data_IF_291919023691
#
_entry.id   IF_291919023691
#
_cell.length_a   1.000
_cell.length_b   1.000
_cell.length_c   1.000
_cell.angle_alpha   90.00
_cell.angle_beta   90.00
_cell.angle_gamma   90.00
#
_symmetry.space_group_name_H-M   'P 1'
#
loop_
_entity.id
_entity.type
_entity.pdbx_description
1 polymer ?
#
# COMPACT_ATOMS: atom_id res chain seq x y z
N UNK A 1 11.17 7.39 26.09
CA UNK A 1 10.99 6.53 26.11
C UNK A 1 9.11 6.77 24.98
N UNK A 2 9.57 5.68 23.54
CA UNK A 2 8.02 5.59 23.09
C UNK A 2 7.40 4.82 23.52
N UNK A 3 5.92 5.52 23.83
CA UNK A 3 4.80 4.69 24.96
C UNK A 3 4.83 3.02 23.99
N UNK A 4 4.76 2.22 24.60
CA UNK A 4 4.51 0.97 24.36
C UNK A 4 3.23 0.79 23.72
N UNK A 5 2.90 -0.08 23.01
CA UNK A 5 1.24 0.27 22.19
C UNK A 5 0.65 -1.42 23.43
N UNK A 6 -0.66 -0.46 24.09
CA UNK A 6 -1.16 -1.82 24.69
C UNK A 6 -1.63 -2.61 23.84
N UNK A 7 -1.55 -4.16 24.24
CA UNK A 7 -1.96 -4.88 23.54
C UNK A 7 -2.42 -4.72 22.68
N UNK A 8 -2.18 -5.18 20.86
CA UNK A 8 -2.57 -4.35 20.05
C UNK A 8 -3.72 -5.59 19.25
N UNK A 9 -4.42 -5.78 18.61
CA UNK A 9 -5.78 -6.68 18.00
C UNK A 9 -5.58 -6.93 16.86
N UNK A 10 -5.14 -5.76 16.06
CA UNK A 10 -5.45 -5.05 14.82
C UNK A 10 -4.03 -4.74 14.26
N UNK A 11 -3.54 -5.19 13.07
CA UNK A 11 -2.73 -5.11 11.80
C UNK A 11 -3.35 -4.65 10.82
N UNK A 12 -2.82 -3.46 10.61
CA UNK A 12 -3.25 -2.98 8.75
C UNK A 12 -2.25 -2.62 8.74
N UNK A 13 -2.15 -3.30 7.13
CA UNK A 13 -1.15 -3.05 6.22
C UNK A 13 -1.00 -2.10 5.02
N UNK A 14 -0.46 -1.35 4.43
CA UNK A 14 -0.56 -1.01 3.05
C UNK A 14 -0.06 -2.46 2.27
N UNK A 15 0.20 -2.47 1.06
CA UNK A 15 0.56 -3.46 0.30
C UNK A 15 1.55 -3.45 -0.70
N UNK A 16 1.18 -2.17 -2.00
CA UNK A 16 2.85 -2.09 -2.71
C UNK A 16 3.47 -1.11 -2.10
N UNK A 17 4.79 -1.84 -1.95
CA UNK A 17 6.03 -1.15 -1.13
C UNK A 17 5.80 -1.51 0.10
N UNK A 18 4.80 -2.42 0.50
CA UNK A 18 4.55 -2.37 2.23
C UNK A 18 4.85 -4.24 2.37
N UNK A 19 4.13 -4.71 1.55
CA UNK A 19 3.79 -6.40 1.72
C UNK A 19 4.12 -6.81 0.62
N UNK A 20 4.43 -6.11 -0.72
CA UNK A 20 5.07 -6.59 -2.11
C UNK A 20 5.47 -5.69 -2.62
N UNK A 21 6.57 -6.38 -3.73
CA UNK A 21 7.16 -5.50 -4.17
C UNK A 21 6.85 -5.28 -5.94
N UNK A 22 5.32 -4.91 -6.27
CA UNK A 22 4.67 -4.25 -7.44
C UNK A 22 5.92 -3.29 -8.42
N UNK A 23 6.82 -2.92 -8.62
CA UNK A 23 7.20 -1.33 -8.96
C UNK A 23 7.53 -2.13 -10.33
N UNK A 24 7.99 -3.38 -10.59
CA UNK A 24 8.25 -3.32 -12.24
C UNK A 24 7.09 -3.49 -12.88
N UNK A 25 5.80 -4.28 -12.50
CA UNK A 25 4.59 -4.73 -13.52
C UNK A 25 3.65 -3.80 -13.41
N UNK A 26 4.11 -2.47 -12.35
CA UNK A 26 3.93 -0.94 -12.56
C UNK A 26 4.13 -0.44 -13.60
N UNK A 27 5.40 -0.64 -13.90
CA UNK A 27 6.29 0.46 -14.32
C UNK A 27 6.46 0.20 -15.97
N UNK A 28 5.96 -1.31 -16.23
CA UNK A 28 5.88 -2.10 -17.57
C UNK A 28 4.47 -1.48 -18.15
N UNK A 29 3.55 -1.49 -16.81
CA UNK A 29 2.02 -1.29 -17.26
C UNK A 29 1.64 0.49 -17.81
N UNK A 30 2.60 1.07 -17.31
CA UNK A 30 2.42 2.62 -17.23
C UNK A 30 3.00 2.33 -18.66
N UNK A 31 4.07 2.09 -18.94
CA UNK A 31 4.90 2.09 -20.21
C UNK A 31 4.40 1.54 -21.39
N UNK A 32 3.30 0.78 -21.12
CA UNK A 32 2.40 -0.20 -22.57
C UNK A 32 1.42 1.01 -22.58
N UNK A 33 0.80 1.24 -21.54
CA UNK A 33 -0.50 2.55 -21.71
C UNK A 33 0.22 3.83 -22.48
N UNK A 34 1.30 4.16 -21.89
CA UNK A 34 2.07 5.41 -22.51
C UNK A 34 2.09 5.03 -23.84
N UNK A 35 2.68 3.95 -24.30
CA UNK A 35 2.95 3.66 -25.99
C UNK A 35 1.83 3.66 -26.57
N UNK A 36 0.35 3.23 -26.19
CA UNK A 36 -0.62 3.37 -26.82
C UNK A 36 -1.16 4.53 -27.37
N UNK A 37 -0.88 5.36 -26.49
CA UNK A 37 -0.66 6.86 -26.44
C UNK A 37 -0.13 7.49 -26.91
N UNK A 38 0.96 7.02 -28.10
CA UNK A 38 2.05 7.71 -28.39
C UNK A 38 2.73 8.56 -27.60
N UNK A 39 3.22 8.28 -26.48
CA UNK A 39 3.55 9.39 -25.74
C UNK A 39 5.25 8.74 -25.45
N UNK A 40 6.30 8.98 -24.48
CA UNK A 40 7.73 8.58 -24.51
C UNK A 40 7.57 7.77 -22.93
N UNK A 41 7.89 6.65 -23.15
CA UNK A 41 8.26 5.62 -21.58
C UNK A 41 8.76 6.19 -20.58
N UNK A 42 8.58 6.27 -19.50
CA UNK A 42 9.11 7.16 -18.16
C UNK A 42 10.07 5.82 -17.67
N UNK A 43 10.87 6.50 -16.84
CA UNK A 43 11.98 5.40 -15.99
C UNK A 43 11.25 4.91 -14.81
N UNK A 44 12.10 3.95 -14.54
CA UNK A 44 11.21 3.24 -13.26
C UNK A 44 11.19 4.56 -11.64
N UNK A 45 12.11 5.18 -11.52
CA UNK A 45 12.71 5.88 -10.92
C UNK A 45 11.49 6.97 -10.54
N UNK A 46 11.15 7.43 -11.80
CA UNK A 46 10.25 8.20 -12.60
C UNK A 46 8.81 7.55 -11.75
N UNK A 47 8.38 6.71 -12.18
CA UNK A 47 7.21 5.85 -12.03
C UNK A 47 6.76 5.27 -10.55
N UNK A 48 8.33 5.57 -9.98
CA UNK A 48 8.23 4.94 -8.45
C UNK A 48 7.81 6.13 -7.70
N UNK A 49 8.03 7.66 -8.03
CA UNK A 49 8.11 8.67 -7.05
C UNK A 49 6.33 8.79 -7.61
N UNK A 50 5.41 7.86 -8.62
CA UNK A 50 4.03 8.53 -8.90
C UNK A 50 2.78 7.20 -7.84
N UNK A 51 4.18 6.06 -7.52
CA UNK A 51 2.87 5.02 -6.75
C UNK A 51 2.27 5.43 -5.28
N UNK A 52 0.90 4.92 -5.02
CA UNK A 52 0.85 5.09 -3.47
C UNK A 52 -0.70 5.94 -3.34
N UNK A 53 -0.71 6.60 -4.20
CA UNK A 53 -1.70 7.66 -4.88
C UNK A 53 -3.10 6.79 -5.60
N UNK A 54 -3.16 5.65 -5.73
CA UNK A 54 -3.65 5.45 -6.80
C UNK A 54 -3.62 5.45 -7.87
N UNK A 55 -4.16 4.63 -9.03
CA UNK A 55 -4.50 4.82 -10.44
C UNK A 55 -4.62 6.14 -10.89
N UNK A 56 -5.15 6.81 -10.64
CA UNK A 56 -6.00 7.92 -11.36
C UNK A 56 -4.65 8.88 -11.04
N UNK A 57 -4.33 9.19 -9.95
CA UNK A 57 -2.83 10.23 -9.50
C UNK A 57 -1.78 9.08 -10.59
N UNK A 58 -1.77 8.21 -10.19
CA UNK A 58 -0.45 7.83 -11.00
C UNK A 58 -0.59 8.32 -12.39
N UNK A 59 -1.33 7.77 -13.17
CA UNK A 59 -1.81 7.93 -14.69
C UNK A 59 -1.64 9.72 -14.82
N UNK A 60 -2.38 10.44 -14.00
CA UNK A 60 -2.43 12.16 -14.12
C UNK A 60 -0.92 12.47 -13.64
N UNK A 61 0.25 11.84 -13.11
CA UNK A 61 1.53 12.11 -13.23
C UNK A 61 2.28 11.70 -13.88
N UNK A 62 2.04 10.57 -14.92
CA UNK A 62 2.92 10.39 -15.98
C UNK A 62 2.47 11.03 -17.33
N UNK A 63 1.45 11.56 -16.91
CA UNK A 63 0.55 12.54 -18.31
C UNK A 63 1.09 13.73 -18.31
N UNK A 64 1.50 14.18 -16.60
CA UNK A 64 2.15 15.84 -16.65
C UNK A 64 3.22 16.47 -18.13
N UNK A 65 2.52 17.65 -18.74
CA UNK A 65 3.42 17.99 -19.66
C UNK A 65 3.45 17.47 -21.24
N UNK A 66 2.72 16.25 -21.25
CA UNK A 66 2.75 15.51 -22.41
C UNK A 66 1.65 16.21 -23.40
N UNK A 67 1.02 16.97 -22.58
CA UNK A 67 -0.15 17.53 -23.55
C UNK A 67 -1.68 16.42 -23.54
N UNK A 68 -0.96 15.87 -23.42
CA UNK A 68 -2.47 14.63 -23.12
C UNK A 68 -3.13 14.69 -21.98
N UNK A 69 -4.94 14.95 -22.28
CA UNK A 69 -5.63 15.56 -21.18
C UNK A 69 -7.14 14.42 -20.52
N UNK A 70 -7.10 12.95 -20.93
CA UNK A 70 -7.96 12.19 -21.16
C UNK A 70 -7.29 11.45 -20.43
N UNK A 71 -7.07 11.55 -19.15
CA UNK A 71 -7.09 10.80 -18.16
C UNK A 71 -7.76 9.57 -17.85
N UNK A 72 -8.81 10.03 -18.10
CA UNK A 72 -9.86 8.73 -17.77
C UNK A 72 -9.36 7.48 -18.43
N UNK A 73 -9.29 7.72 -20.12
CA UNK A 73 -8.45 7.15 -21.03
C UNK A 73 -7.39 6.49 -20.88
N UNK A 74 -6.43 7.17 -20.37
CA UNK A 74 -5.40 6.57 -19.67
C UNK A 74 -5.35 5.71 -18.83
N UNK A 75 -6.16 6.13 -17.41
CA UNK A 75 -6.15 4.97 -16.09
C UNK A 75 -6.91 3.91 -17.02
N UNK A 76 -7.82 3.63 -18.14
CA UNK A 76 -8.24 2.32 -18.63
C UNK A 76 -7.27 1.61 -19.22
N UNK A 77 -6.54 2.47 -20.12
CA UNK A 77 -5.36 1.35 -20.61
C UNK A 77 -4.37 0.93 -19.66
N UNK A 78 -3.71 2.04 -18.58
CA UNK A 78 -2.99 1.27 -17.27
C UNK A 78 -4.08 -0.40 -17.01
N UNK A 79 -5.05 0.21 -16.40
CA UNK A 79 -6.16 -1.12 -15.93
C UNK A 79 -5.90 -1.99 -16.62
N UNK A 80 -6.00 -2.22 -18.48
CA UNK A 80 -5.76 -2.99 -18.75
C UNK A 80 -4.66 -4.17 -18.38
N UNK A 81 -3.86 -3.12 -18.85
CA UNK A 81 -2.25 -3.91 -19.22
C UNK A 81 -1.83 -4.42 -17.81
N UNK A 82 -2.12 -3.56 -16.60
CA UNK A 82 -1.73 -4.24 -15.53
C UNK A 82 -2.92 -5.32 -14.88
N UNK A 83 -4.16 -4.90 -15.08
CA UNK A 83 -4.67 -6.55 -15.10
C UNK A 83 -3.93 -7.61 -16.03
N UNK A 84 -3.29 -7.61 -17.31
CA UNK A 84 -2.73 -8.56 -17.62
C UNK A 84 -1.19 -9.53 -17.53
N UNK A 85 -1.00 -7.93 -16.30
CA UNK A 85 1.11 -8.57 -16.48
C UNK A 85 1.50 -7.88 -14.62
N UNK A 86 -0.02 -8.09 -13.89
CA UNK A 86 0.11 -7.94 -12.53
C UNK A 86 1.23 -8.40 -11.42
N UNK A 87 1.61 -10.14 -12.39
CA UNK A 87 2.10 -11.35 -11.43
C UNK A 87 3.39 -11.38 -12.59
N UNK A 88 4.07 -10.76 -13.45
CA UNK A 88 4.77 -11.04 -14.11
C UNK A 88 6.20 -10.98 -12.95
N UNK A 89 6.62 -9.78 -12.57
CA UNK A 89 7.56 -9.93 -11.76
C UNK A 89 7.28 -9.47 -10.07
N UNK A 90 5.68 -9.36 -9.78
CA UNK A 90 5.27 -9.53 -8.38
C UNK A 90 5.53 -10.06 -7.43
N UNK A 91 6.04 -9.79 -6.79
CA UNK A 91 6.80 -11.19 -5.23
C UNK A 91 6.36 -10.17 -3.72
N UNK A 92 6.25 -10.89 -2.84
CA UNK A 92 6.55 -10.77 -1.72
C UNK A 92 7.88 -10.10 -1.01
N UNK A 93 7.88 -8.91 -0.37
CA UNK A 93 9.53 -8.49 0.36
C UNK A 93 9.82 -10.31 0.81
N UNK A 94 10.87 -9.87 1.85
CA UNK A 94 11.52 -10.80 2.49
C UNK A 94 10.46 -10.66 3.71
N UNK A 95 10.46 -11.64 4.31
CA UNK A 95 9.99 -11.85 5.59
C UNK A 95 8.48 -11.57 5.61
N UNK A 96 7.82 -11.18 4.67
CA UNK A 96 6.50 -10.89 4.80
C UNK A 96 5.31 -11.86 5.38
N UNK A 97 5.52 -13.20 4.66
CA UNK A 97 4.42 -14.14 4.83
C UNK A 97 4.97 -14.97 6.54
N UNK A 98 6.38 -14.99 7.02
CA UNK A 98 6.49 -15.55 7.94
C UNK A 98 6.26 -14.11 9.75
N UNK A 99 6.37 -13.12 8.91
CA UNK A 99 5.79 -11.99 10.04
C UNK A 99 4.22 -11.99 9.72
N UNK A 100 3.33 -12.25 8.81
CA UNK A 100 1.98 -12.29 8.69
C UNK A 100 1.10 -13.06 9.27
N UNK A 101 1.94 -14.57 9.42
CA UNK A 101 1.40 -15.95 10.06
C UNK A 101 1.54 -15.56 11.42
N UNK A 102 3.16 -15.07 12.44
CA UNK A 102 3.27 -15.08 13.04
C UNK A 102 1.51 -14.45 13.94
N UNK A 103 1.64 -13.08 13.74
CA UNK A 103 0.66 -12.73 13.97
C UNK A 103 -0.69 -13.49 14.00
N UNK A 104 -0.58 -14.64 13.34
CA UNK A 104 -1.85 -14.97 13.30
C UNK A 104 -3.24 -15.15 14.61
N UNK A 105 -2.65 -14.95 15.25
CA UNK A 105 -3.52 -14.55 16.96
C UNK A 105 -3.93 -12.89 17.10
N UNK A 106 -3.66 -12.06 16.05
CA UNK A 106 -4.46 -10.90 15.79
C UNK A 106 -4.99 -10.88 14.25
N UNK A 107 -5.91 -9.32 14.32
CA UNK A 107 -6.76 -9.60 12.99
C UNK A 107 -5.26 -8.81 11.76
N UNK A 108 -5.33 -9.41 11.20
CA UNK A 108 -4.32 -8.77 9.76
C UNK A 108 -5.01 -7.99 8.79
N UNK A 109 -5.18 -7.07 8.24
CA UNK A 109 -6.04 -6.58 7.71
C UNK A 109 -5.18 -5.94 6.36
N UNK A 110 -5.41 -6.12 5.25
CA UNK A 110 -4.92 -4.92 3.62
C UNK A 110 -5.88 -3.84 3.62
N UNK A 111 -5.25 -2.45 4.31
CA UNK A 111 -5.70 -0.97 3.64
C UNK A 111 -4.98 -0.39 2.76
N UNK A 112 -5.17 -0.38 1.24
CA UNK A 112 -4.55 -0.01 0.29
C UNK A 112 -5.05 1.05 -0.56
N UNK A 113 -4.40 2.27 -1.67
CA UNK A 113 -4.87 3.23 -2.72
C UNK A 113 -4.85 2.24 -3.52
N UNK A 114 -4.60 1.05 -3.68
CA UNK A 114 -4.96 -0.23 -4.74
C UNK A 114 -6.19 -0.44 -4.64
N UNK A 115 -6.70 -0.84 -6.43
CA UNK A 115 -7.77 -1.38 -6.28
C UNK A 115 -7.80 -2.65 -5.28
N UNK A 116 -9.51 -3.12 -4.90
CA UNK A 116 -9.50 -4.27 -4.21
C UNK A 116 -9.19 -5.72 -4.83
N UNK A 117 -9.52 -5.49 -6.19
CA UNK A 117 -9.68 -6.36 -7.13
C UNK A 117 -8.53 -6.92 -7.98
N UNK A 118 -7.66 -6.24 -7.53
CA UNK A 118 -5.56 -6.58 -7.95
C UNK A 118 -5.46 -7.31 -6.44
N UNK A 119 -5.63 -6.46 -5.59
CA UNK A 119 -4.66 -6.79 -4.08
C UNK A 119 -5.22 -8.45 -4.12
N UNK A 120 -6.63 -8.92 -4.03
CA UNK A 120 -6.85 -9.96 -4.28
C UNK A 120 -6.29 -11.22 -5.47
N UNK A 121 -6.14 -10.83 -6.49
CA UNK A 121 -6.07 -11.55 -7.50
C UNK A 121 -3.98 -11.78 -7.09
N UNK A 122 -3.40 -11.08 -6.62
CA UNK A 122 -2.03 -11.08 -6.54
C UNK A 122 -2.14 -11.69 -5.43
N UNK A 123 -2.98 -12.08 -4.42
CA UNK A 123 -2.89 -12.73 -3.17
C UNK A 123 -3.03 -13.91 -3.32
N UNK A 124 -4.18 -14.14 -4.20
CA UNK A 124 -4.58 -15.74 -4.43
C UNK A 124 -3.52 -16.30 -5.25
N UNK A 125 -2.86 -15.28 -6.37
CA UNK A 125 -1.85 -16.31 -7.19
C UNK A 125 -0.64 -16.67 -6.80
N UNK A 126 0.02 -15.94 -5.45
CA UNK A 126 0.81 -15.80 -4.64
C UNK A 126 0.51 -16.97 -3.73
N UNK A 127 -0.80 -17.55 -3.53
CA UNK A 127 -1.29 -18.25 -2.64
C UNK A 127 -1.11 -17.86 -0.70
N UNK A 128 -1.49 -16.46 -0.69
CA UNK A 128 -1.26 -16.16 0.58
C UNK A 128 -2.68 -15.13 1.15
N UNK A 129 -3.72 -15.59 1.05
CA UNK A 129 -4.94 -14.75 0.85
C UNK A 129 -5.61 -15.07 2.36
N UNK A 130 -5.39 -15.99 2.91
CA UNK A 130 -5.94 -16.91 3.93
C UNK A 130 -5.41 -16.16 5.18
N UNK A 131 -4.41 -15.57 5.22
CA UNK A 131 -3.85 -14.86 6.70
C UNK A 131 -4.92 -13.67 7.12
N UNK A 132 -5.57 -12.54 6.00
CA UNK A 132 -6.19 -11.63 6.15
C UNK A 132 -7.60 -11.73 5.94
N UNK A 133 -8.26 -11.02 7.33
CA UNK A 133 -9.13 -11.27 7.74
C UNK A 133 -10.07 -10.50 6.99
N UNK A 134 -9.57 -9.28 6.81
CA UNK A 134 -10.45 -8.25 5.12
C UNK A 134 -9.04 -7.28 4.17
N UNK A 135 -9.47 -6.71 3.04
CA UNK A 135 -8.66 -6.18 1.99
C UNK A 135 -10.01 -5.43 1.59
N UNK A 136 -9.10 -4.00 1.76
CA UNK A 136 -10.35 -2.68 1.91
C UNK A 136 -9.35 -2.23 1.00
N UNK A 137 -9.45 -1.91 -0.32
CA UNK A 137 -8.51 -1.44 -1.42
C UNK A 137 -9.52 0.40 -1.77
N UNK A 138 -8.69 0.68 -2.89
CA UNK A 138 -8.90 2.60 -3.13
C UNK A 138 -10.31 2.42 -3.67
N UNK A 139 -10.88 1.22 -3.74
CA UNK A 139 -12.24 1.62 -4.46
C UNK A 139 -13.47 0.71 -3.56
N UNK A 140 -12.89 0.69 -2.45
CA UNK A 140 -13.73 0.10 -1.24
C UNK A 140 -14.51 1.13 -0.77
N UNK A 141 -14.41 2.48 -0.60
CA UNK A 141 -14.96 3.84 -0.12
C UNK A 141 -14.50 4.98 -0.95
N UNK A 142 -15.64 5.92 -0.73
CA UNK A 142 -15.53 6.90 -1.55
C UNK A 142 -14.77 7.95 -1.23
N UNK A 143 -13.48 7.34 -0.27
CA UNK A 143 -12.44 8.26 0.11
C UNK A 143 -11.24 7.20 0.10
N UNK A 144 -9.69 7.78 0.26
CA UNK A 144 -8.55 7.12 0.01
C UNK A 144 -7.28 7.46 0.84
N UNK A 145 -7.07 6.64 1.19
CA UNK A 145 -6.38 7.50 2.39
C UNK A 145 -4.94 8.78 1.57
N UNK A 146 -5.01 9.72 2.35
CA UNK A 146 -4.67 9.82 3.99
C UNK A 146 -6.24 9.99 4.47
N UNK A 147 -7.30 10.31 3.77
CA UNK A 147 -8.94 9.87 4.51
C UNK A 147 -8.44 8.11 5.68
N UNK A 148 -8.53 9.30 7.15
CA UNK A 148 -8.76 8.12 8.04
C UNK A 148 -10.09 7.30 8.15
N UNK A 149 -11.05 7.12 6.84
CA UNK A 149 -12.71 6.70 6.96
C UNK A 149 -12.01 5.37 7.35
N UNK A 150 -11.23 4.44 6.68
CA UNK A 150 -11.16 3.38 6.23
C UNK A 150 -10.60 2.63 7.64
N UNK A 151 -9.14 2.92 8.18
CA UNK A 151 -9.40 2.86 9.69
C UNK A 151 -10.58 2.74 10.33
N UNK A 152 -11.30 4.35 10.66
CA UNK A 152 -12.35 4.11 11.41
C UNK A 152 -13.27 2.63 11.06
N UNK A 153 -13.48 2.46 9.70
CA UNK A 153 -14.59 1.28 9.31
C UNK A 153 -14.19 0.16 10.06
N UNK A 154 -12.80 -0.10 9.97
CA UNK A 154 -11.88 -1.12 10.55
C UNK A 154 -11.74 -1.45 11.92
N UNK A 155 -11.76 -0.66 12.50
CA UNK A 155 -12.07 -0.30 13.85
C UNK A 155 -12.85 -0.46 14.63
N UNK A 156 -14.53 -0.39 13.79
CA UNK A 156 -15.79 -0.69 14.11
C UNK A 156 -15.95 -2.05 13.77
N UNK A 157 -15.58 -2.52 12.60
CA UNK A 157 -15.89 -3.98 12.12
C UNK A 157 -15.06 -5.06 12.85
N UNK A 158 -14.05 -4.23 13.89
CA UNK A 158 -13.12 -5.89 14.54
C UNK A 158 -13.45 -5.03 16.13
N UNK A 159 -14.38 -4.40 16.24
CA UNK A 159 -14.08 -3.65 17.56
C UNK A 159 -13.04 -3.43 18.36
N UNK A 160 -11.91 -2.64 17.81
CA UNK A 160 -10.85 -2.17 18.47
C UNK A 160 -10.78 -0.84 18.55
N UNK A 161 -10.23 -0.44 19.55
CA UNK A 161 -10.14 1.32 20.36
C UNK A 161 -8.74 1.38 19.19
N UNK A 162 -8.41 2.97 19.04
CA UNK A 162 -7.29 3.24 17.99
C UNK A 162 -5.79 2.78 18.88
N UNK A 163 -5.78 2.56 20.23
CA UNK A 163 -4.35 2.06 20.62
C UNK A 163 -4.35 0.89 20.66
N UNK A 164 -5.18 -0.04 20.33
CA UNK A 164 -4.87 -1.37 19.59
C UNK A 164 -4.48 -1.72 18.28
N UNK A 165 -4.38 -0.83 17.51
CA UNK A 165 -4.66 -0.65 16.10
C UNK A 165 -3.39 0.01 15.60
N UNK A 166 -2.59 -1.30 14.99
CA UNK A 166 -1.26 -0.36 13.99
C UNK A 166 -1.28 -0.24 12.69
N UNK A 167 -1.10 0.86 12.33
CA UNK A 167 -1.29 1.23 10.84
C UNK A 167 0.70 0.65 9.98
N UNK A 168 1.26 -0.19 9.01
CA UNK A 168 1.88 -0.12 8.74
C UNK A 168 2.03 -0.21 7.67
N UNK A 169 3.01 1.11 7.06
CA UNK A 169 3.29 1.58 5.37
C UNK A 169 4.45 1.93 4.96
N UNK A 170 4.72 2.15 3.84
CA UNK A 170 5.83 2.33 3.29
C UNK A 170 6.34 3.57 3.15
N UNK A 171 4.87 4.69 2.93
CA UNK A 171 4.74 5.91 2.65
C UNK A 171 4.26 7.03 3.65
N UNK A 172 4.18 8.31 3.43
CA UNK A 172 3.94 9.15 4.55
C UNK A 172 2.36 9.50 4.26
N UNK A 173 1.67 8.66 3.12
CA UNK A 173 0.33 9.06 3.46
C UNK A 173 -0.11 7.66 4.48
N UNK A 174 0.29 6.70 4.50
CA UNK A 174 0.07 5.51 5.30
C UNK A 174 0.17 5.97 7.03
N UNK A 175 1.06 6.84 7.17
CA UNK A 175 1.60 7.18 8.84
C UNK A 175 0.62 8.70 9.16
N UNK A 176 0.40 9.48 7.97
CA UNK A 176 -0.63 10.23 7.79
C UNK A 176 -2.16 9.84 8.11
N UNK A 177 -2.58 8.43 7.43
CA UNK A 177 -3.74 8.22 7.78
C UNK A 177 -3.83 7.64 9.19
N UNK A 178 -2.62 6.82 9.59
CA UNK A 178 -2.67 6.68 10.68
C UNK A 178 -2.91 7.32 12.10
N UNK A 179 -2.04 8.35 11.70
CA UNK A 179 -2.12 9.69 12.53
C UNK A 179 -3.72 10.30 12.72
N UNK A 180 -4.19 10.04 11.44
CA UNK A 180 -5.44 11.33 11.92
C UNK A 180 -6.41 10.25 12.04
N UNK A 181 -6.70 8.84 12.24
CA UNK A 181 -7.38 8.08 12.60
C UNK A 181 -6.87 7.49 14.11
N UNK A 182 -5.82 8.06 14.92
CA UNK A 182 -5.13 8.38 15.93
C UNK A 182 -4.74 6.95 16.39
N UNK A 183 -4.30 5.97 15.65
CA UNK A 183 -3.60 4.54 15.65
C UNK A 183 -2.37 4.82 15.81
N UNK A 184 -1.71 3.38 16.30
CA UNK A 184 -0.11 3.92 15.81
C UNK A 184 0.26 3.30 14.81
N UNK A 185 1.35 4.24 14.59
CA UNK A 185 2.28 4.19 13.09
C UNK A 185 3.78 3.42 13.05
N UNK A 186 3.64 2.49 12.11
CA UNK A 186 5.06 2.08 11.52
C UNK A 186 5.82 1.88 9.96
N UNK A 187 6.71 2.93 10.20
CA UNK A 187 7.11 3.21 8.75
C UNK A 187 7.70 1.81 8.70
N UNK A 188 7.94 1.43 7.24
CA UNK A 188 8.88 0.11 6.79
C UNK A 188 10.11 1.29 5.69
N UNK A 189 11.13 1.15 5.94
CA UNK A 189 12.06 1.95 4.72
C UNK A 189 12.44 1.40 3.28
N UNK A 190 12.31 -0.06 3.58
CA UNK A 190 12.39 -0.78 2.47
C UNK A 190 11.82 -0.61 1.20
N UNK A 191 10.39 -0.20 1.24
CA UNK A 191 9.36 0.20 0.39
C UNK A 191 10.04 0.58 -0.79
N UNK A 192 8.49 1.38 -1.43
CA UNK A 192 8.56 2.27 -2.79
C UNK A 192 8.67 3.64 -2.56
N UNK A 193 8.07 4.15 -1.18
CA UNK A 193 7.62 5.38 -0.68
C UNK A 193 8.89 6.29 -0.74
N UNK A 194 9.00 7.13 -0.66
CA UNK A 194 10.18 8.52 -0.37
C UNK A 194 10.49 8.46 1.04
N UNK A 195 11.50 7.84 1.24
CA UNK A 195 11.96 8.12 2.36
C UNK A 195 12.09 8.93 3.27
N UNK A 196 12.42 10.12 3.03
CA UNK A 196 13.09 11.48 3.68
C UNK A 196 11.58 12.15 3.68
N UNK A 197 10.41 12.01 2.96
CA UNK A 197 9.14 12.04 3.74
C UNK A 197 8.45 11.16 4.51
N UNK A 198 9.09 10.02 4.81
CA UNK A 198 8.11 8.91 4.95
C UNK A 198 8.33 9.34 6.92
N UNK A 199 10.08 9.68 6.65
CA UNK A 199 10.92 10.57 8.49
C UNK A 199 10.24 11.09 8.60
N UNK A 200 10.10 12.22 7.60
CA UNK A 200 9.22 13.73 8.24
C UNK A 200 8.18 13.79 8.44
N UNK A 201 7.11 12.23 7.87
CA UNK A 201 6.17 12.37 8.90
C UNK A 201 6.61 11.96 9.93
N UNK A 202 7.09 11.59 10.47
CA UNK A 202 7.27 10.59 12.07
C UNK A 202 6.31 10.09 12.58
N UNK A 203 6.57 8.64 12.10
CA UNK A 203 6.14 7.53 12.43
C UNK A 203 6.34 7.48 13.85
N UNK A 204 5.29 5.96 14.43
CA UNK A 204 5.92 5.80 16.35
C UNK A 204 6.90 4.89 16.22
N UNK A 205 6.98 4.10 14.87
CA UNK A 205 8.08 3.41 14.86
C UNK A 205 8.47 3.14 13.63
N UNK A 206 10.01 2.81 13.15
CA UNK A 206 10.88 2.82 11.69
C UNK A 206 11.66 1.56 11.57
N UNK A 207 11.14 0.53 10.89
CA UNK A 207 11.91 -0.90 10.40
C UNK A 207 12.36 -0.82 9.19
N UNK A 208 13.22 -1.48 9.55
CA UNK A 208 14.23 -1.86 7.85
C UNK A 208 13.90 -3.12 7.31
N UNK A 209 13.00 -3.94 8.09
CA UNK A 209 12.78 -5.11 7.94
C UNK A 209 11.50 -5.95 8.38
N UNK A 210 10.60 -6.59 7.83
CA UNK A 210 8.88 -6.31 8.38
C UNK A 210 8.93 -7.54 9.52
N UNK A 211 10.13 -8.33 9.80
CA UNK A 211 10.00 -9.40 10.81
C UNK A 211 10.91 -8.35 12.67
N UNK A 212 11.05 -7.47 12.26
CA UNK A 212 11.38 -6.39 13.17
C UNK A 212 10.16 -6.13 14.32
N UNK A 213 8.70 -6.50 13.18
CA UNK A 213 7.38 -6.53 13.89
C UNK A 213 7.30 -7.42 15.34
N UNK A 214 7.96 -8.17 15.09
CA UNK A 214 8.06 -9.52 16.38
C UNK A 214 8.54 -9.25 17.68
N UNK A 215 9.65 -7.95 17.11
CA UNK A 215 10.29 -7.55 18.33
C UNK A 215 9.50 -6.43 18.93
N UNK A 216 9.07 -5.58 18.37
CA UNK A 216 8.02 -4.33 18.81
C UNK A 216 6.95 -4.54 19.71
N UNK A 217 6.07 -6.00 19.17
CA UNK A 217 4.82 -6.03 19.31
C UNK A 217 4.76 -7.86 20.23
N UNK A 218 5.36 -7.18 21.35
CA UNK A 218 5.18 -8.38 22.54
C UNK A 218 3.73 -8.58 23.15
#
# INVERSE_FOLDING_TARGET
MNPEPKALSLIVYDFDGTLVNTLADITDSVNLALKELNLRSLSREIIRAYVGGGMHRLMEQALNGTGYDDIKHAVTLFRKHYGDHLLDQTEFYPNTRETVEHFSNKKNVIFSNKPAAFIERILNALDFRHPFHAVLGGDSLDTRKPDPSGLHLLMRQFNCSPEQVLMVGDSAIDIETGKRAGVWTCGVSYGLGNSQALQESQPHYMIDDLSRLKALLK
#
